data_IF_340019019547
#
_entry.id   IF_340019019547
#
_cell.length_a   1.000
_cell.length_b   1.000
_cell.length_c   1.000
_cell.angle_alpha   90.00
_cell.angle_beta   90.00
_cell.angle_gamma   90.00
#
_symmetry.space_group_name_H-M   'P 1'
#
loop_
_entity.id
_entity.type
_entity.pdbx_description
1 polymer ?
#
# COMPACT_ATOMS: atom_id res chain seq x y z
N UNK A 1 -11.42 -1.27 10.23
CA UNK A 1 -12.11 -1.69 9.17
C UNK A 1 -11.01 -3.02 8.62
N UNK A 2 -11.22 -3.94 7.93
CA UNK A 2 -10.49 -5.01 7.20
C UNK A 2 -10.19 -4.70 5.67
N UNK A 3 -8.59 -4.34 5.14
CA UNK A 3 -8.13 -4.38 4.07
C UNK A 3 -8.66 -5.79 2.97
N UNK A 4 -9.69 -5.51 2.49
CA UNK A 4 -9.84 -6.68 1.87
C UNK A 4 -8.46 -7.12 0.64
N UNK A 5 -8.24 -6.04 0.05
CA UNK A 5 -6.89 -6.12 -1.22
C UNK A 5 -6.06 -4.87 -1.29
N UNK A 6 -4.98 -5.00 -1.89
CA UNK A 6 -3.71 -4.09 -2.63
C UNK A 6 -3.98 -4.19 -4.37
N UNK A 7 -4.42 -3.18 -4.47
CA UNK A 7 -4.75 -3.10 -5.82
C UNK A 7 -3.50 -2.02 -6.66
N UNK A 8 -2.55 -1.47 -6.40
CA UNK A 8 -1.71 -0.84 -6.94
C UNK A 8 -0.87 -0.08 -6.12
N UNK A 9 0.60 0.01 -6.37
CA UNK A 9 1.15 0.94 -6.07
C UNK A 9 1.51 2.32 -6.74
N UNK A 10 1.95 3.64 -5.93
CA UNK A 10 2.83 4.69 -6.52
C UNK A 10 3.27 5.19 -5.46
N UNK A 11 4.78 5.71 -6.71
CA UNK A 11 4.93 6.71 -5.83
C UNK A 11 4.61 8.14 -6.15
N UNK A 12 4.23 9.21 -5.15
CA UNK A 12 3.82 10.36 -5.21
C UNK A 12 4.70 11.79 -4.94
N UNK A 13 5.33 12.13 -6.10
CA UNK A 13 6.29 13.35 -6.10
C UNK A 13 5.46 14.97 -5.77
N UNK A 14 4.56 14.94 -5.17
CA UNK A 14 3.95 16.27 -4.24
C UNK A 14 4.47 16.35 -3.02
N UNK A 15 4.43 14.17 -2.20
CA UNK A 15 4.52 14.17 -0.89
C UNK A 15 5.47 13.61 -0.46
N UNK A 16 6.21 12.91 -1.36
CA UNK A 16 7.40 12.23 -1.44
C UNK A 16 7.30 10.76 -0.98
N UNK A 17 6.25 9.94 -1.22
CA UNK A 17 5.82 8.94 -0.18
C UNK A 17 5.05 7.82 -1.13
N UNK A 18 5.69 6.58 -0.96
CA UNK A 18 4.80 5.87 -1.74
C UNK A 18 3.65 5.49 -0.86
N UNK A 19 2.66 5.55 -1.94
CA UNK A 19 1.11 5.15 -1.93
C UNK A 19 0.68 3.82 -2.12
N UNK A 20 -0.47 3.51 -1.20
CA UNK A 20 -0.95 1.92 -2.20
C UNK A 20 -2.22 2.27 -2.15
N UNK A 21 -2.84 1.90 -3.05
CA UNK A 21 -4.24 1.83 -3.35
C UNK A 21 -5.17 0.84 -2.74
N UNK A 22 -5.81 0.67 -2.06
CA UNK A 22 -6.49 -0.45 -1.15
C UNK A 22 -8.17 -0.53 -1.15
N UNK A 23 -8.33 -1.73 -1.24
CA UNK A 23 -9.89 -2.14 -1.34
C UNK A 23 -10.32 -2.60 0.06
N UNK A 24 -11.29 -1.59 0.65
CA UNK A 24 -11.95 -1.96 2.03
C UNK A 24 -12.81 -3.09 1.84
N UNK A 25 -12.80 -4.00 2.59
CA UNK A 25 -13.65 -5.27 3.20
C UNK A 25 -15.38 -4.39 3.11
N UNK A 26 -15.95 -4.38 2.69
CA UNK A 26 -17.50 -3.84 2.71
C UNK A 26 -17.59 -2.77 2.46
N UNK A 27 -16.63 -1.93 2.14
CA UNK A 27 -16.91 -0.32 1.06
C UNK A 27 -17.20 -0.99 -0.36
N UNK A 28 -17.91 0.06 -1.19
CA UNK A 28 -18.17 0.06 -2.22
C UNK A 28 -16.63 0.48 -3.16
N UNK A 29 -16.45 -0.22 -4.84
CA UNK A 29 -15.07 0.30 -5.20
C UNK A 29 -15.03 1.90 -5.53
N UNK A 30 -15.89 2.58 -5.40
CA UNK A 30 -15.97 3.51 -5.64
C UNK A 30 -14.86 4.79 -4.86
N UNK A 31 -14.53 4.00 -3.41
CA UNK A 31 -13.78 4.67 -2.12
C UNK A 31 -12.19 3.78 -2.16
N UNK A 32 -11.81 3.74 -3.20
CA UNK A 32 -10.32 3.21 -3.30
C UNK A 32 -9.77 4.25 -2.91
N UNK A 33 -9.43 4.40 -1.36
CA UNK A 33 -8.53 5.46 -0.93
C UNK A 33 -7.10 5.04 -1.12
N UNK A 34 -5.94 5.91 -1.23
CA UNK A 34 -4.50 5.73 -1.58
C UNK A 34 -4.09 5.98 -0.16
N UNK A 35 -3.50 5.47 0.75
CA UNK A 35 -3.47 5.44 1.85
C UNK A 35 -1.60 5.42 1.61
N UNK A 36 -0.90 5.69 2.95
CA UNK A 36 0.92 5.55 2.53
C UNK A 36 1.26 4.43 3.33
N UNK A 37 2.37 3.63 2.33
CA UNK A 37 2.71 2.83 3.00
C UNK A 37 3.09 2.72 4.15
N UNK A 38 3.63 3.33 5.32
CA UNK A 38 4.00 3.66 6.41
C UNK A 38 2.63 3.18 7.58
N UNK A 39 1.42 4.17 6.96
CA UNK A 39 0.48 3.70 7.66
C UNK A 39 -0.04 2.45 7.17
N UNK A 40 -0.31 1.57 6.13
CA UNK A 40 -0.70 0.10 6.35
C UNK A 40 0.53 -0.57 6.95
N UNK A 41 1.92 -0.44 6.65
CA UNK A 41 2.44 -0.84 7.73
C UNK A 41 2.15 -1.58 9.36
N UNK A 42 1.81 -0.26 9.90
CA UNK A 42 1.47 0.27 11.19
C UNK A 42 0.24 -0.64 11.38
N UNK A 43 -0.76 -0.64 10.64
CA UNK A 43 -1.93 -1.16 10.88
C UNK A 43 -2.59 -2.40 9.88
N UNK A 44 -2.01 -2.99 8.87
CA UNK A 44 -1.97 -3.96 8.26
C UNK A 44 -0.51 -4.86 7.62
N UNK A 45 0.81 -5.00 8.34
CA UNK A 45 2.14 -5.37 8.03
C UNK A 45 1.81 -6.31 6.95
N UNK A 46 1.19 -7.79 7.08
CA UNK A 46 1.19 -8.94 6.37
C UNK A 46 0.92 -8.59 4.98
N UNK A 47 -0.19 -7.75 5.03
CA UNK A 47 -1.25 -7.97 3.82
C UNK A 47 0.32 -6.39 2.64
N UNK A 48 0.67 -5.68 3.38
CA UNK A 48 1.78 -4.96 2.64
C UNK A 48 2.90 -5.71 2.17
N UNK A 49 3.51 -6.77 3.12
CA UNK A 49 4.50 -7.85 2.80
C UNK A 49 3.98 -8.46 1.83
N UNK A 50 3.11 -9.34 1.94
CA UNK A 50 3.03 -9.75 0.71
C UNK A 50 2.49 -9.68 -0.92
N UNK A 51 2.09 -8.41 -0.96
CA UNK A 51 1.79 -7.54 -1.92
C UNK A 51 2.93 -7.06 -2.45
N UNK A 52 3.69 -6.58 -1.51
CA UNK A 52 5.38 -5.81 -2.20
C UNK A 52 6.02 -7.31 -2.59
N UNK A 53 6.14 -8.62 -2.46
CA UNK A 53 6.88 -9.69 -2.74
C UNK A 53 6.25 -10.36 -3.54
N UNK A 54 5.03 -9.87 -3.85
CA UNK A 54 4.26 -10.77 -5.35
C UNK A 54 4.43 -9.26 -6.64
N UNK A 55 4.59 -7.82 -5.99
CA UNK A 55 4.10 -6.98 -7.03
C UNK A 55 4.93 -5.53 -7.07
N UNK A 56 5.71 -5.71 -5.93
CA UNK A 56 6.53 -4.84 -5.74
C UNK A 56 7.69 -4.38 -7.01
N UNK A 57 7.89 -2.98 -7.47
CA UNK A 57 8.88 -2.59 -7.88
C UNK A 57 10.62 -2.64 -7.01
N UNK A 58 10.90 -2.35 -7.53
CA UNK A 58 12.79 -2.41 -7.39
C UNK A 58 13.07 -1.18 -6.17
N UNK A 59 12.65 -0.01 -6.83
CA UNK A 59 12.90 0.99 -5.71
C UNK A 59 11.33 0.64 -4.50
N UNK A 60 10.47 0.57 -4.71
CA UNK A 60 9.55 0.34 -3.73
C UNK A 60 9.90 -0.78 -2.62
N UNK A 61 10.75 -1.75 -3.31
CA UNK A 61 11.46 -3.05 -2.27
C UNK A 61 12.47 -2.36 -1.27
N UNK A 62 13.68 -1.61 -1.86
CA UNK A 62 14.33 -1.08 -1.36
C UNK A 62 13.60 0.10 -0.47
N UNK A 63 12.53 1.12 -0.35
CA UNK A 63 12.43 2.01 0.06
C UNK A 63 11.33 1.08 1.49
N UNK A 64 11.14 0.34 1.32
CA UNK A 64 10.59 -0.82 2.90
C UNK A 64 11.44 -1.54 3.61
N UNK A 65 13.17 -1.98 2.75
CA UNK A 65 14.40 -2.44 3.24
C UNK A 65 14.73 -1.09 4.39
N UNK A 66 14.98 0.06 3.42
CA UNK A 66 15.44 1.62 4.75
C UNK A 66 14.34 1.90 5.50
N UNK A 67 13.40 1.22 5.71
CA UNK A 67 12.45 1.94 7.13
C UNK A 67 12.74 1.19 8.57
#
# INVERSE_FOLDING_TARGET
MDVESIKDHRYNDSTEQWELRVAWKGLEEIEYLRETIQDLQRDTPVMVREYVAQHGTQDLIEFIELQ
#
